data_IF_098302846826
#
_entry.id   IF_098302846826
#
_cell.length_a   1.000
_cell.length_b   1.000
_cell.length_c   1.000
_cell.angle_alpha   90.00
_cell.angle_beta   90.00
_cell.angle_gamma   90.00
#
_symmetry.space_group_name_H-M   'P 1'
#
loop_
_entity.id
_entity.type
_entity.pdbx_description
1 polymer ?
#
# COMPACT_ATOMS: atom_id res chain seq x y z
N UNK A 1 -1.02 -24.46 -5.74
CA UNK A 1 0.23 -24.03 -5.82
C UNK A 1 0.28 -22.83 -6.34
N UNK A 2 1.08 -21.58 -5.54
CA UNK A 2 1.31 -20.28 -5.76
C UNK A 2 2.11 -20.31 -7.24
N UNK A 3 1.85 -19.79 -8.43
CA UNK A 3 2.58 -19.66 -9.46
C UNK A 3 2.47 -18.27 -10.12
N UNK A 4 3.68 -17.64 -10.85
CA UNK A 4 3.46 -16.25 -11.27
C UNK A 4 2.88 -15.75 -12.20
N UNK A 5 2.04 -14.69 -12.03
CA UNK A 5 1.01 -14.35 -13.48
C UNK A 5 1.93 -14.32 -14.47
N UNK A 6 3.00 -13.96 -14.52
CA UNK A 6 3.99 -13.52 -15.69
C UNK A 6 4.89 -14.74 -16.38
N UNK A 7 4.90 -15.86 -15.67
CA UNK A 7 5.88 -16.59 -16.35
C UNK A 7 5.35 -18.39 -16.19
N UNK A 8 4.33 -18.62 -14.92
CA UNK A 8 4.26 -19.42 -14.15
C UNK A 8 4.70 -20.64 -13.52
N UNK A 9 6.18 -19.64 -13.00
CA UNK A 9 7.21 -20.16 -12.30
C UNK A 9 6.47 -20.24 -10.71
N UNK A 10 6.62 -21.27 -9.93
CA UNK A 10 6.75 -21.27 -8.00
C UNK A 10 7.47 -21.21 -8.05
N UNK A 11 8.58 -19.82 -8.27
CA UNK A 11 9.48 -20.24 -7.59
C UNK A 11 9.16 -18.52 -6.94
N UNK A 12 8.25 -18.55 -5.94
CA UNK A 12 7.52 -17.15 -5.81
C UNK A 12 7.96 -17.06 -4.04
N UNK A 13 8.56 -15.92 -3.29
CA UNK A 13 9.06 -15.99 -2.04
C UNK A 13 8.46 -14.45 -1.75
N UNK A 14 7.91 -14.61 -0.32
CA UNK A 14 7.60 -12.96 0.47
C UNK A 14 8.07 -11.72 0.38
N UNK A 15 7.89 -11.21 0.21
CA UNK A 15 8.56 -9.98 0.31
C UNK A 15 8.21 -8.54 1.28
N UNK A 16 6.71 -8.81 1.52
CA UNK A 16 6.02 -7.86 2.16
C UNK A 16 4.80 -8.79 2.76
N UNK A 17 4.73 -9.18 4.08
CA UNK A 17 3.51 -9.33 4.74
C UNK A 17 2.89 -8.96 6.33
N UNK A 18 1.46 -8.97 6.53
CA UNK A 18 1.17 -8.04 7.11
C UNK A 18 -0.35 -7.33 6.98
N UNK A 19 -0.40 -6.33 7.89
CA UNK A 19 -2.56 -5.85 7.66
C UNK A 19 -2.47 -5.29 5.89
N UNK A 20 -1.68 -4.84 5.61
CA UNK A 20 -1.44 -3.71 4.39
C UNK A 20 -1.47 -5.12 2.96
N UNK A 21 -1.60 -6.48 3.34
CA UNK A 21 -1.41 -7.60 2.63
C UNK A 21 -0.05 -8.21 2.40
N UNK A 22 -0.12 -9.11 1.25
CA UNK A 22 0.58 -10.48 0.98
C UNK A 22 1.81 -9.99 -0.42
N UNK A 23 2.70 -9.51 -0.45
CA UNK A 23 3.66 -8.87 -1.69
C UNK A 23 4.44 -10.17 -2.36
N UNK A 24 4.66 -10.78 -3.22
CA UNK A 24 5.15 -11.62 -3.97
C UNK A 24 5.84 -11.21 -4.66
N UNK A 25 7.46 -12.33 -5.12
CA UNK A 25 8.63 -11.78 -5.91
C UNK A 25 9.03 -12.85 -6.16
N UNK A 26 8.95 -13.36 -7.63
CA UNK A 26 9.15 -14.27 -8.51
C UNK A 26 11.13 -14.05 -8.60
N UNK A 27 11.85 -14.99 -8.36
CA UNK A 27 12.65 -15.55 -8.84
C UNK A 27 13.35 -15.35 -10.30
N UNK A 28 12.75 -15.99 -10.98
CA UNK A 28 12.60 -16.15 -12.69
C UNK A 28 12.50 -15.06 -13.46
N UNK A 29 11.50 -14.29 -13.52
CA UNK A 29 11.08 -13.19 -14.31
C UNK A 29 11.02 -11.71 -13.31
N UNK A 30 11.00 -11.81 -11.90
CA UNK A 30 11.05 -10.71 -11.46
C UNK A 30 9.67 -9.88 -11.15
N UNK A 31 8.85 -10.91 -11.46
CA UNK A 31 7.30 -10.00 -11.22
C UNK A 31 7.31 -9.82 -9.61
N UNK A 32 6.95 -8.92 -9.29
CA UNK A 32 6.32 -8.18 -7.42
C UNK A 32 5.51 -7.42 -7.51
N UNK A 33 4.55 -8.39 -7.04
CA UNK A 33 3.38 -7.44 -6.50
C UNK A 33 2.29 -8.74 -5.80
N UNK A 34 1.11 -8.50 -5.27
CA UNK A 34 0.08 -9.22 -4.31
C UNK A 34 -0.63 -10.17 -5.17
N UNK A 35 -0.60 -9.74 -6.22
CA UNK A 35 -1.48 -11.11 -7.33
C UNK A 35 -0.32 -12.19 -7.50
N UNK A 36 -1.23 -13.37 -7.26
CA UNK A 36 -0.64 -14.93 -7.61
C UNK A 36 -2.07 -15.48 -8.08
N UNK A 37 -1.28 -16.69 -8.66
CA UNK A 37 -2.27 -17.41 -9.10
C UNK A 37 -2.33 -18.80 -8.15
N UNK A 38 -3.27 -18.80 -8.10
CA UNK A 38 -3.61 -20.42 -7.45
C UNK A 38 -3.82 -21.90 -7.98
N UNK A 39 -3.15 -22.37 -8.60
CA UNK A 39 -3.70 -23.79 -9.38
C UNK A 39 -2.76 -25.23 -9.17
N UNK A 40 -4.05 -25.74 -8.50
CA UNK A 40 -3.94 -27.37 -8.24
C UNK A 40 -3.18 -28.29 -9.51
N UNK A 41 -3.64 -27.96 -9.97
CA UNK A 41 -2.88 -28.87 -11.49
C UNK A 41 -1.58 -28.02 -12.01
N UNK A 42 -1.07 -29.62 -12.31
CA UNK A 42 0.28 -29.43 -12.94
C UNK A 42 0.61 -28.64 -14.44
N UNK A 43 0.05 -27.73 -14.61
CA UNK A 43 -0.42 -27.14 -16.01
C UNK A 43 1.27 -26.67 -16.46
N UNK A 44 1.58 -27.73 -17.83
CA UNK A 44 2.85 -27.25 -18.66
C UNK A 44 3.14 -25.67 -18.72
N UNK A 45 4.29 -25.70 -19.02
CA UNK A 45 4.63 -24.45 -19.05
C UNK A 45 4.29 -23.63 -20.77
N UNK A 46 3.51 -22.62 -20.28
CA UNK A 46 2.41 -21.74 -21.22
C UNK A 46 3.78 -20.94 -21.93
N UNK A 47 4.04 -20.74 -23.06
CA UNK A 47 4.57 -19.90 -24.07
C UNK A 47 4.40 -18.27 -23.80
N UNK A 48 5.66 -17.40 -23.95
CA UNK A 48 5.92 -16.21 -23.79
C UNK A 48 4.38 -15.36 -24.24
N UNK A 49 3.93 -15.17 -23.63
CA UNK A 49 2.59 -13.60 -24.05
C UNK A 49 2.42 -12.79 -23.34
N UNK A 50 2.58 -11.54 -23.86
CA UNK A 50 3.04 -10.35 -22.70
C UNK A 50 2.11 -9.07 -22.37
N UNK A 51 2.35 -9.87 -20.81
CA UNK A 51 1.73 -9.31 -19.80
C UNK A 51 2.74 -8.08 -18.95
N UNK A 52 2.14 -6.74 -19.98
CA UNK A 52 2.96 -5.82 -18.98
C UNK A 52 1.65 -5.22 -18.29
N UNK A 53 2.36 -5.10 -16.74
CA UNK A 53 0.99 -4.56 -15.73
C UNK A 53 2.13 -3.79 -14.68
N UNK A 54 2.31 -2.41 -15.30
CA UNK A 54 3.05 -1.17 -14.84
C UNK A 54 2.02 -0.72 -13.23
N UNK A 55 2.37 -1.23 -12.05
CA UNK A 55 1.65 -0.54 -11.19
C UNK A 55 2.60 1.27 -11.05
N UNK A 56 2.23 2.11 -10.92
CA UNK A 56 2.80 3.50 -10.59
C UNK A 56 2.87 4.02 -8.89
N UNK A 57 4.50 3.61 -8.74
CA UNK A 57 4.69 3.70 -6.83
C UNK A 57 4.37 5.12 -6.67
N UNK A 58 4.21 6.02 -7.56
CA UNK A 58 4.49 7.87 -7.39
C UNK A 58 3.31 8.35 -6.91
N UNK A 59 1.96 8.04 -6.63
CA UNK A 59 0.61 8.89 -6.68
C UNK A 59 -0.15 8.85 -4.97
N UNK A 60 0.10 8.01 -4.15
CA UNK A 60 -0.26 7.76 -2.93
C UNK A 60 0.79 8.49 -1.64
N UNK A 61 1.88 8.55 -1.95
CA UNK A 61 2.63 9.49 -0.94
C UNK A 61 2.34 10.82 -1.23
N UNK A 62 1.68 11.58 -2.31
CA UNK A 62 1.64 13.00 -2.41
C UNK A 62 -0.04 13.05 -1.55
N UNK A 63 -1.05 11.92 -1.70
CA UNK A 63 -1.98 12.19 -0.89
C UNK A 63 -2.11 12.12 0.32
N UNK A 64 -1.36 11.68 0.72
CA UNK A 64 -0.69 10.87 2.10
C UNK A 64 -0.27 12.26 3.13
N UNK A 65 0.34 12.89 2.66
CA UNK A 65 1.19 14.07 2.49
C UNK A 65 0.37 15.35 2.99
N UNK A 66 -0.36 15.49 1.97
CA UNK A 66 -1.65 16.87 2.24
C UNK A 66 -2.82 16.33 3.72
N UNK A 67 -3.46 15.32 3.48
CA UNK A 67 -3.66 14.97 4.45
C UNK A 67 -3.57 14.95 6.20
N UNK A 68 -2.27 14.59 6.10
CA UNK A 68 -1.33 14.71 7.69
C UNK A 68 -1.25 16.09 7.76
N UNK A 69 -0.93 16.93 6.52
CA UNK A 69 -0.73 19.06 7.17
C UNK A 69 -2.13 18.88 7.31
N UNK A 70 -3.02 18.76 6.68
CA UNK A 70 -4.84 19.15 7.11
C UNK A 70 -4.63 19.05 8.69
N UNK A 71 -4.83 17.53 8.62
CA UNK A 71 -5.21 17.41 10.20
C UNK A 71 -4.08 18.18 11.23
N UNK A 72 -2.63 18.02 10.94
CA UNK A 72 -2.20 18.93 11.83
C UNK A 72 -2.52 20.44 12.16
N UNK A 73 -2.64 20.92 10.96
CA UNK A 73 -3.27 22.46 11.09
C UNK A 73 -4.93 22.15 11.82
N UNK A 74 -5.93 21.61 11.37
CA UNK A 74 -7.10 21.10 12.40
C UNK A 74 -6.91 20.99 14.08
N UNK A 75 -5.92 19.80 14.39
CA UNK A 75 -5.35 19.96 16.04
C UNK A 75 -5.14 21.10 16.19
N UNK A 76 -3.89 21.75 15.46
CA UNK A 76 -3.36 23.22 15.97
C UNK A 76 -4.73 24.33 16.29
N UNK A 77 -5.58 24.64 15.08
CA UNK A 77 -6.75 25.19 15.00
C UNK A 77 -7.77 25.30 16.61
N UNK A 78 -7.71 23.99 16.93
CA UNK A 78 -8.69 23.18 17.95
C UNK A 78 -8.13 23.72 19.32
N UNK A 79 -6.85 23.31 19.51
CA UNK A 79 -5.72 23.32 20.49
C UNK A 79 -6.07 25.37 20.80
N UNK A 80 -5.88 26.02 19.73
CA UNK A 80 -5.41 27.58 19.55
C UNK A 80 -7.24 28.03 20.26
N UNK A 81 -7.76 27.48 19.71
CA UNK A 81 -9.93 27.88 19.86
C UNK A 81 -9.87 27.43 21.66
N UNK A 82 -9.55 26.03 21.72
CA UNK A 82 -9.78 25.44 23.71
C UNK A 82 -8.73 26.65 24.30
N UNK A 83 -7.35 26.70 23.81
CA UNK A 83 -6.82 27.66 24.73
C UNK A 83 -7.70 29.23 24.64
N UNK A 84 -8.20 29.83 23.64
CA UNK A 84 -8.47 31.09 23.58
C UNK A 84 -9.85 31.26 24.77
N UNK A 85 -10.94 30.14 24.56
CA UNK A 85 -12.15 29.74 25.43
C UNK A 85 -12.15 29.84 26.87
N UNK A 86 -10.57 28.61 27.33
CA UNK A 86 -9.95 28.50 28.73
C UNK A 86 -9.71 29.91 29.05
N UNK A 87 -9.12 30.70 28.45
CA UNK A 87 -8.58 32.28 28.84
C UNK A 87 -9.87 33.16 29.00
N UNK A 88 -11.01 33.44 28.30
CA UNK A 88 -12.13 33.60 28.21
C UNK A 88 -12.75 33.32 29.76
N UNK A 89 -12.96 32.34 29.77
CA UNK A 89 -13.47 31.74 31.46
C UNK A 89 -12.88 32.24 32.42
N UNK A 90 -11.89 32.57 32.79
CA UNK A 90 -10.81 32.79 33.41
C UNK A 90 -10.72 34.70 34.34
N UNK A 91 -10.99 35.07 32.86
CA UNK A 91 -11.36 36.36 32.78
C UNK A 91 -12.78 36.91 33.15
N UNK A 92 -13.63 36.02 33.49
CA UNK A 92 -15.05 36.56 33.34
C UNK A 92 -15.57 35.64 34.98
N UNK A 93 -14.89 35.35 35.65
CA UNK A 93 -14.65 35.17 37.10
C UNK A 93 -14.27 35.67 38.10
#
# INVERSE_FOLDING_TARGET
MLRCPKCGSTDLYQVLGGYAGTRYRCKRCGYTGSFVVESDEELPPLSEEDGAGAEKSGSVYRWIKIIGFLLLVFIALNYLVGILRRMLTVMGA
#
